data_IF_522637084029
#
_entry.id   IF_522637084029
#
_cell.length_a   1.000
_cell.length_b   1.000
_cell.length_c   1.000
_cell.angle_alpha   90.00
_cell.angle_beta   90.00
_cell.angle_gamma   90.00
#
_symmetry.space_group_name_H-M   'P 1'
#
loop_
_entity.id
_entity.type
_entity.pdbx_description
1 polymer ?
#
# COMPACT_ATOMS: atom_id res chain seq x y z
N UNK A 1 9.20 -12.02 -13.34
CA UNK A 1 9.51 -11.40 -11.74
C UNK A 1 7.85 -11.13 -11.04
N UNK A 2 6.90 -10.71 -11.50
CA UNK A 2 5.26 -11.26 -10.90
C UNK A 2 5.49 -11.97 -9.80
N UNK A 3 6.14 -13.61 -9.67
CA UNK A 3 5.79 -14.57 -9.05
C UNK A 3 6.03 -14.50 -7.66
N UNK A 4 6.83 -13.77 -7.14
CA UNK A 4 7.78 -13.64 -6.38
C UNK A 4 6.39 -13.26 -5.01
N UNK A 5 5.87 -11.47 -5.76
CA UNK A 5 5.25 -10.85 -4.87
C UNK A 5 4.21 -11.76 -4.66
N UNK A 6 3.15 -12.34 -5.78
CA UNK A 6 2.28 -12.98 -5.66
C UNK A 6 2.10 -14.63 -4.87
N UNK A 7 3.08 -15.15 -5.08
CA UNK A 7 3.71 -16.01 -3.73
C UNK A 7 3.72 -15.19 -2.33
N UNK A 8 4.35 -14.27 -1.87
CA UNK A 8 3.99 -13.95 -0.35
C UNK A 8 2.61 -13.03 -0.47
N UNK A 9 1.68 -12.62 -1.40
CA UNK A 9 0.84 -11.75 -0.98
C UNK A 9 -0.45 -13.14 -0.60
N UNK A 10 -0.01 -14.71 -1.27
CA UNK A 10 -1.60 -15.37 -1.38
C UNK A 10 -0.93 -16.06 -0.16
N UNK A 11 0.38 -16.19 0.53
CA UNK A 11 0.78 -17.11 1.55
C UNK A 11 0.14 -15.72 2.63
N UNK A 12 0.29 -14.96 2.66
CA UNK A 12 -0.11 -13.88 4.05
C UNK A 12 -1.63 -13.91 3.93
N UNK A 13 -2.28 -14.11 2.68
CA UNK A 13 -4.08 -14.32 2.57
C UNK A 13 -4.27 -15.60 2.79
N UNK A 14 -3.98 -16.59 2.58
CA UNK A 14 -3.97 -18.17 3.29
C UNK A 14 -4.12 -18.05 4.92
N UNK A 15 -3.16 -17.35 5.60
CA UNK A 15 -2.26 -17.61 6.53
C UNK A 15 -3.35 -16.30 7.66
N UNK A 16 -4.59 -15.82 7.27
CA UNK A 16 -4.85 -14.77 7.85
C UNK A 16 -4.07 -13.43 8.40
N UNK A 17 -3.04 -13.72 7.59
CA UNK A 17 -1.70 -12.87 8.44
C UNK A 17 -1.87 -11.08 8.60
N UNK A 18 -1.57 -10.65 9.39
CA UNK A 18 -1.15 -9.18 9.62
C UNK A 18 -0.29 -8.56 8.69
N UNK A 19 -0.88 -7.57 8.11
CA UNK A 19 0.10 -6.85 6.59
C UNK A 19 -0.48 -5.70 6.58
N UNK A 20 0.48 -4.60 6.53
CA UNK A 20 0.67 -3.28 6.32
C UNK A 20 1.17 -3.19 4.76
N UNK A 21 0.29 -2.65 3.77
CA UNK A 21 0.80 -1.88 2.42
C UNK A 21 0.69 -0.43 2.12
N UNK A 22 2.04 -0.09 2.21
CA UNK A 22 2.03 1.52 1.98
C UNK A 22 2.06 1.83 0.21
N UNK A 23 2.10 2.56 -0.64
CA UNK A 23 2.03 2.54 -2.08
C UNK A 23 1.93 3.92 -2.25
N UNK A 24 2.58 4.49 -3.26
CA UNK A 24 2.30 5.70 -4.12
C UNK A 24 1.20 5.45 -5.36
N UNK A 25 1.19 4.42 -5.45
CA UNK A 25 -0.33 4.09 -6.50
C UNK A 25 -1.44 4.57 -6.46
N UNK A 26 -2.55 4.89 -6.96
CA UNK A 26 -4.09 5.16 -6.99
C UNK A 26 -4.31 3.13 -7.21
N UNK A 27 -5.05 3.42 -7.09
CA UNK A 27 -5.68 1.46 -7.01
C UNK A 27 -5.67 1.30 -8.86
N UNK A 28 -5.92 2.39 -9.80
CA UNK A 28 -5.61 1.79 -11.09
C UNK A 28 -4.56 1.42 -11.85
N UNK A 29 -4.01 2.28 -11.30
CA UNK A 29 -2.08 2.32 -11.44
C UNK A 29 -1.61 0.82 -10.64
N UNK A 30 -2.02 0.56 -9.22
CA UNK A 30 -1.48 -0.55 -8.70
C UNK A 30 -1.94 -1.66 -9.32
N UNK A 31 -3.42 -1.85 -10.02
CA UNK A 31 -3.90 -3.52 -10.72
C UNK A 31 -2.91 -3.44 -11.97
N UNK A 32 -2.27 -2.16 -12.57
CA UNK A 32 -2.06 -2.23 -13.61
C UNK A 32 -0.51 -2.89 -13.77
N UNK A 33 0.14 -2.45 -12.60
CA UNK A 33 1.32 -3.08 -11.98
C UNK A 33 1.72 -4.57 -11.44
N UNK A 34 0.56 -4.70 -10.14
CA UNK A 34 0.94 -5.81 -9.75
C UNK A 34 -0.16 -7.23 -10.29
N UNK A 35 -1.09 -6.64 -11.07
CA UNK A 35 -1.91 -7.04 -11.51
C UNK A 35 -3.24 -7.81 -10.87
N UNK A 36 -4.33 -7.62 -11.37
CA UNK A 36 -5.63 -7.87 -10.49
C UNK A 36 -5.83 -8.83 -9.50
N UNK A 37 -5.57 -10.29 -9.71
CA UNK A 37 -5.26 -10.84 -8.52
C UNK A 37 -4.44 -11.00 -7.54
N UNK A 38 -3.09 -9.77 -7.71
CA UNK A 38 -2.83 -9.57 -6.00
C UNK A 38 -3.60 -8.17 -5.25
N UNK A 39 -3.47 -7.21 -6.84
CA UNK A 39 -4.51 -6.11 -5.78
C UNK A 39 -5.75 -7.02 -4.94
N UNK A 40 -6.36 -7.52 -5.16
CA UNK A 40 -7.89 -8.02 -4.68
C UNK A 40 -7.38 -8.69 -3.22
N UNK A 41 -6.37 -9.45 -3.80
CA UNK A 41 -5.94 -9.66 -2.36
C UNK A 41 -5.70 -8.98 -1.43
N UNK A 42 -5.12 -7.60 -1.65
CA UNK A 42 -4.15 -6.76 -0.85
C UNK A 42 -5.43 -5.98 -0.15
N UNK A 43 -6.46 -5.89 -1.31
CA UNK A 43 -7.78 -4.36 -1.06
C UNK A 43 -8.32 -5.67 0.04
N UNK A 44 -8.98 -6.42 -0.06
CA UNK A 44 -9.46 -7.48 1.11
C UNK A 44 -8.80 -8.00 2.08
N UNK A 45 -7.22 -7.98 2.29
CA UNK A 45 -6.53 -8.06 3.77
C UNK A 45 -6.73 -7.02 4.86
N UNK A 46 -6.25 -5.86 3.19
CA UNK A 46 -5.94 -4.56 3.73
C UNK A 46 -7.06 -3.37 4.74
N UNK A 47 -7.73 -3.82 3.64
CA UNK A 47 -9.17 -2.06 3.84
C UNK A 47 -8.76 -1.68 3.29
N UNK A 48 -8.65 -0.36 2.21
CA UNK A 48 -8.12 0.93 2.09
C UNK A 48 -8.29 1.84 3.22
N UNK A 49 -7.62 2.08 3.94
CA UNK A 49 -8.13 2.87 4.93
C UNK A 49 -7.78 4.39 4.77
N UNK A 50 -6.62 4.70 4.38
CA UNK A 50 -5.75 6.24 4.07
C UNK A 50 -5.11 6.28 3.31
N UNK A 51 -5.74 7.32 3.08
CA UNK A 51 -4.82 8.18 1.71
C UNK A 51 -3.87 9.05 1.64
N UNK A 52 -2.39 9.22 2.13
CA UNK A 52 -1.26 10.10 2.52
C UNK A 52 -1.51 11.36 1.90
N UNK A 53 -1.26 12.80 2.46
CA UNK A 53 -1.79 13.82 2.00
C UNK A 53 -0.43 14.01 0.44
N UNK A 54 -0.40 14.82 -0.03
CA UNK A 54 0.30 15.01 -1.54
C UNK A 54 1.13 16.07 -0.62
N UNK A 55 1.73 15.88 0.19
CA UNK A 55 2.34 17.64 0.99
C UNK A 55 3.98 16.53 0.91
N UNK A 56 4.79 17.90 0.47
CA UNK A 56 6.22 17.15 0.85
C UNK A 56 6.44 17.63 1.83
N UNK A 57 7.04 17.02 3.11
CA UNK A 57 7.22 16.89 4.49
C UNK A 57 8.84 17.26 4.69
N UNK A 58 9.36 16.84 3.92
CA UNK A 58 10.99 16.96 4.10
C UNK A 58 11.01 18.56 3.98
N UNK A 59 10.53 19.29 2.99
CA UNK A 59 10.71 20.83 2.78
C UNK A 59 10.08 21.74 4.06
N UNK A 60 9.23 20.85 4.91
CA UNK A 60 8.41 21.27 5.95
C UNK A 60 9.23 21.77 7.02
N UNK A 61 9.51 22.60 7.51
CA UNK A 61 10.63 23.29 8.79
C UNK A 61 9.87 22.45 10.01
N UNK A 62 10.63 21.26 9.97
CA UNK A 62 10.27 20.78 11.69
C UNK A 62 10.66 22.15 12.59
N UNK A 63 9.79 23.06 13.21
CA UNK A 63 10.33 23.78 14.50
C UNK A 63 8.95 25.02 14.07
N UNK A 64 7.83 25.07 13.23
CA UNK A 64 6.95 26.63 13.49
C UNK A 64 6.09 25.79 14.35
N UNK A 65 6.78 25.29 15.66
CA UNK A 65 5.73 25.40 16.85
C UNK A 65 5.49 26.68 17.00
N UNK A 66 4.03 27.07 17.57
CA UNK A 66 3.43 27.92 17.80
C UNK A 66 4.10 28.22 19.25
N UNK A 67 5.04 29.70 19.76
CA UNK A 67 5.18 30.10 21.02
C UNK A 67 3.99 29.97 22.06
#
# INVERSE_FOLDING_TARGET
VQDRLYLLVNRRYEQMGRTIVTTNCDDATLRGRIGERVESRLIEMCNVRWVFPNEDFRMKKWGARPK
#
